data_IF_245051935310
#
_entry.id   IF_245051935310
#
_cell.length_a   1.000
_cell.length_b   1.000
_cell.length_c   1.000
_cell.angle_alpha   90.00
_cell.angle_beta   90.00
_cell.angle_gamma   90.00
#
_symmetry.space_group_name_H-M   'P 1'
#
loop_
_entity.id
_entity.type
_entity.pdbx_description
1 polymer ?
#
# COMPACT_ATOMS: atom_id res chain seq x y z
N UNK A 1 11.21 -16.61 -1.80
CA UNK A 1 10.58 -15.72 -0.60
C UNK A 1 10.87 -14.54 -0.43
N UNK A 2 10.15 -13.52 -1.41
CA UNK A 2 10.53 -11.98 -1.35
C UNK A 2 9.64 -11.45 -0.19
N UNK A 3 11.20 -11.42 0.79
CA UNK A 3 10.14 -11.05 2.26
C UNK A 3 9.83 -9.19 2.13
N UNK A 4 8.54 -8.84 1.52
CA UNK A 4 7.88 -7.65 1.92
C UNK A 4 8.17 -7.21 3.01
N UNK A 5 8.93 -6.12 3.14
CA UNK A 5 8.34 -4.91 4.07
C UNK A 5 9.42 -5.98 5.37
N UNK A 6 10.67 -4.83 5.98
CA UNK A 6 10.64 -3.93 7.11
C UNK A 6 10.80 -2.41 6.86
N UNK A 7 9.50 -2.05 6.70
CA UNK A 7 9.35 -0.48 7.55
C UNK A 7 9.38 -0.68 8.82
N UNK A 8 10.08 0.72 9.25
CA UNK A 8 10.28 1.16 11.16
C UNK A 8 8.89 0.33 11.33
N UNK A 9 7.59 1.07 10.45
CA UNK A 9 6.21 0.91 10.86
C UNK A 9 6.44 -0.48 11.10
N UNK A 10 6.38 -1.59 10.62
CA UNK A 10 6.24 -3.10 10.24
C UNK A 10 6.86 -3.73 11.32
N UNK A 11 8.11 -3.05 12.35
CA UNK A 11 8.68 -3.67 13.34
C UNK A 11 8.09 -3.00 14.86
N UNK A 12 8.04 -1.75 14.67
CA UNK A 12 7.28 -1.30 16.08
C UNK A 12 5.40 -1.72 15.88
N UNK A 13 4.89 -1.85 14.66
CA UNK A 13 3.21 -2.20 14.66
C UNK A 13 2.68 -1.09 14.50
N UNK A 14 3.15 0.02 13.96
CA UNK A 14 2.56 1.15 13.79
C UNK A 14 1.97 1.65 12.62
N UNK A 15 0.51 2.07 12.53
CA UNK A 15 -0.08 2.60 11.57
C UNK A 15 1.23 3.13 10.46
N UNK A 16 0.69 2.97 9.39
CA UNK A 16 1.83 3.63 8.17
C UNK A 16 1.02 4.44 7.54
N UNK A 17 1.38 5.43 6.91
CA UNK A 17 0.59 6.08 5.78
C UNK A 17 1.36 6.05 4.57
N UNK A 18 1.94 5.28 4.26
CA UNK A 18 3.13 4.77 3.30
C UNK A 18 3.73 5.97 2.34
N UNK A 19 3.52 7.48 2.74
CA UNK A 19 4.48 8.33 2.24
C UNK A 19 5.88 8.19 2.61
N UNK A 20 6.64 8.79 2.24
CA UNK A 20 8.59 8.76 1.64
C UNK A 20 8.65 10.02 2.10
N UNK A 21 8.98 10.20 3.21
CA UNK A 21 8.77 9.51 4.16
C UNK A 21 7.58 9.92 5.24
N UNK A 22 7.08 8.48 5.89
CA UNK A 22 5.74 8.29 6.43
C UNK A 22 5.85 9.41 7.98
N UNK A 23 4.61 9.56 8.09
CA UNK A 23 4.89 10.39 9.41
C UNK A 23 4.56 9.87 9.94
N UNK A 24 4.45 8.54 10.26
CA UNK A 24 5.01 7.90 11.81
C UNK A 24 6.45 7.82 11.92
N UNK A 25 7.33 7.76 10.61
CA UNK A 25 9.06 7.42 11.10
C UNK A 25 9.54 9.18 10.76
N UNK A 26 8.56 10.42 10.85
CA UNK A 26 9.04 11.95 11.09
C UNK A 26 8.49 12.20 12.39
N UNK A 27 7.36 11.16 12.83
CA UNK A 27 7.68 12.08 14.35
C UNK A 27 8.21 11.35 15.59
N UNK A 28 9.12 10.16 15.18
CA UNK A 28 9.99 9.21 15.73
C UNK A 28 11.10 9.50 15.33
N UNK A 29 11.95 9.77 14.69
CA UNK A 29 12.91 10.28 14.08
C UNK A 29 13.54 8.94 13.73
N UNK A 30 12.95 8.83 12.59
CA UNK A 30 13.45 7.02 12.20
C UNK A 30 13.52 7.41 10.83
N UNK A 31 13.70 8.62 9.87
CA UNK A 31 13.41 8.81 8.66
C UNK A 31 14.33 8.57 7.48
N UNK A 32 15.87 8.18 8.05
CA UNK A 32 16.06 7.09 7.15
C UNK A 32 16.38 5.96 7.28
N UNK A 33 15.55 5.14 7.76
CA UNK A 33 15.32 3.77 8.00
C UNK A 33 14.25 3.45 7.06
N UNK A 34 12.80 4.57 7.16
CA UNK A 34 11.77 4.78 6.55
C UNK A 34 12.11 4.30 5.32
N UNK A 35 12.01 3.20 4.50
CA UNK A 35 12.35 2.62 3.32
C UNK A 35 11.31 1.34 2.42
N UNK A 36 11.21 1.68 1.40
CA UNK A 36 9.96 1.09 0.89
C UNK A 36 10.71 0.50 -0.07
N UNK A 37 10.60 -0.51 -0.35
CA UNK A 37 11.27 -1.34 -1.65
C UNK A 37 10.07 -0.72 -3.09
N UNK A 38 10.57 -0.63 -4.20
CA UNK A 38 9.55 -0.44 -5.55
C UNK A 38 8.57 -1.35 -5.45
N UNK A 39 8.47 -2.19 -5.79
CA UNK A 39 7.48 -3.62 -5.17
C UNK A 39 6.65 -3.46 -4.25
N UNK A 40 6.99 -2.36 -2.59
CA UNK A 40 5.91 -2.24 -2.03
C UNK A 40 5.17 -0.75 -2.54
N UNK A 41 6.05 0.30 -3.14
CA UNK A 41 5.60 1.48 -3.64
C UNK A 41 4.21 0.47 -4.61
N UNK A 42 4.35 0.23 -5.40
CA UNK A 42 3.50 -0.58 -6.44
C UNK A 42 2.42 -1.04 -5.55
N UNK A 43 2.10 -1.39 -4.61
CA UNK A 43 1.22 -2.42 -4.14
C UNK A 43 -0.41 -2.11 -4.69
N UNK A 44 -0.87 -2.31 -5.70
CA UNK A 44 -2.14 -1.93 -6.26
C UNK A 44 -3.05 -2.48 -5.19
N UNK A 45 -4.03 -1.65 -4.74
CA UNK A 45 -5.10 -1.97 -3.83
C UNK A 45 -6.33 -2.98 -4.74
N UNK A 46 -6.04 -4.11 -4.49
CA UNK A 46 -6.98 -5.89 -4.90
C UNK A 46 -8.21 -5.12 -4.65
N UNK A 47 -8.97 -4.67 -3.92
CA UNK A 47 -9.90 -4.40 -3.11
C UNK A 47 -10.96 -3.09 -4.16
N UNK A 48 -9.84 -2.05 -4.36
CA UNK A 48 -10.29 -1.19 -5.33
C UNK A 48 -10.51 -1.42 -6.81
N UNK A 49 -9.77 -2.77 -6.85
CA UNK A 49 -9.46 -3.52 -8.42
C UNK A 49 -11.01 -3.87 -8.65
N UNK A 50 -11.19 -4.77 -7.68
CA UNK A 50 -12.07 -5.83 -7.86
C UNK A 50 -13.40 -5.13 -7.66
N UNK A 51 -13.49 -4.06 -7.04
CA UNK A 51 -15.12 -3.14 -6.73
C UNK A 51 -14.56 -2.60 -8.71
N UNK A 52 -13.85 -1.99 -8.81
CA UNK A 52 -14.39 -1.22 -10.17
C UNK A 52 -14.35 -2.60 -11.18
N UNK A 53 -13.70 -4.14 -10.89
CA UNK A 53 -14.46 -4.86 -11.88
C UNK A 53 -15.87 -5.30 -12.25
N UNK A 54 -16.51 -5.13 -10.95
CA UNK A 54 -17.65 -5.35 -10.68
C UNK A 54 -18.51 -4.32 -11.22
N UNK A 55 -18.11 -3.44 -11.02
CA UNK A 55 -18.83 -1.79 -12.01
C UNK A 55 -18.49 -2.38 -13.22
N UNK A 56 -17.83 -2.98 -13.74
CA UNK A 56 -17.34 -2.68 -15.39
C UNK A 56 -18.17 -4.08 -15.68
N UNK A 57 -18.34 -5.05 -15.27
CA UNK A 57 -18.70 -5.99 -15.75
C UNK A 57 -20.21 -6.04 -15.14
N UNK A 58 -21.07 -5.32 -14.56
CA UNK A 58 -22.97 -4.63 -14.30
C UNK A 58 -22.72 -4.56 -15.87
N UNK A 59 -22.46 -3.28 -15.90
CA UNK A 59 -22.41 -2.15 -17.32
C UNK A 59 -22.41 -3.15 -18.34
N UNK A 60 -21.24 -4.28 -18.84
CA UNK A 60 -21.24 -4.75 -19.51
C UNK A 60 -22.54 -5.56 -19.87
N UNK A 61 -22.87 -6.34 -18.74
CA UNK A 61 -24.32 -7.05 -18.69
C UNK A 61 -25.50 -6.42 -19.68
N UNK A 62 -25.50 -4.81 -19.29
CA UNK A 62 -26.62 -4.23 -19.54
C UNK A 62 -26.73 -4.26 -20.92
N UNK A 63 -25.52 -4.65 -22.10
CA UNK A 63 -25.67 -4.20 -23.59
C UNK A 63 -25.46 -5.74 -24.53
N UNK A 64 -25.35 -6.77 -23.53
CA UNK A 64 -25.03 -8.07 -23.81
C UNK A 64 -26.79 -8.91 -23.49
#
# INVERSE_FOLDING_TARGET
QIRSRVTVCKRLKLKCDRRTPCGSCTKRDTVARCVYSPAAAEKVDLHSLNNRLIQVESQLAQFT
#
